data_IF_075611591317
#
_entry.id   IF_075611591317
#
_cell.length_a   1.000
_cell.length_b   1.000
_cell.length_c   1.000
_cell.angle_alpha   90.00
_cell.angle_beta   90.00
_cell.angle_gamma   90.00
#
_symmetry.space_group_name_H-M   'P 1'
#
loop_
_entity.id
_entity.type
_entity.pdbx_description
1 polymer ?
#
# COMPACT_ATOMS: atom_id res chain seq x y z
N UNK A 1 -10.94 24.73 -33.10
CA UNK A 1 -10.72 24.55 -31.78
C UNK A 1 -10.96 23.65 -30.95
N UNK A 2 -9.83 23.12 -30.06
CA UNK A 2 -9.88 22.05 -29.33
C UNK A 2 -11.51 22.11 -28.74
N UNK A 3 -12.30 20.68 -28.27
CA UNK A 3 -13.41 21.05 -27.37
C UNK A 3 -12.75 21.28 -25.48
N UNK A 4 -13.89 21.01 -24.78
CA UNK A 4 -13.29 20.51 -23.42
C UNK A 4 -12.89 19.05 -23.30
N UNK A 5 -13.83 18.53 -24.53
CA UNK A 5 -13.49 16.90 -24.29
C UNK A 5 -12.19 16.47 -25.01
N UNK A 6 -11.75 17.33 -25.78
CA UNK A 6 -10.40 16.96 -26.61
C UNK A 6 -9.24 17.26 -25.36
N UNK A 7 -9.68 18.04 -24.89
CA UNK A 7 -8.48 18.61 -23.39
C UNK A 7 -8.39 17.48 -22.81
N UNK A 8 -9.45 17.13 -22.12
CA UNK A 8 -9.77 15.73 -21.13
C UNK A 8 -9.02 14.93 -22.15
N UNK A 9 -9.35 14.37 -22.97
CA UNK A 9 -8.58 13.07 -23.58
C UNK A 9 -7.01 13.38 -23.93
N UNK A 10 -7.02 14.26 -24.33
CA UNK A 10 -5.11 14.52 -24.23
C UNK A 10 -4.86 14.74 -23.29
N UNK A 11 -5.18 14.69 -21.60
CA UNK A 11 -4.72 14.88 -20.49
C UNK A 11 -4.85 13.34 -19.72
N UNK A 12 -5.56 12.69 -19.93
CA UNK A 12 -5.26 11.30 -20.13
C UNK A 12 -4.46 10.89 -20.94
N UNK A 13 -4.21 10.98 -22.09
CA UNK A 13 -3.38 10.49 -22.78
C UNK A 13 -2.05 10.53 -22.26
N UNK A 14 -1.93 11.90 -21.19
CA UNK A 14 -0.57 12.02 -21.18
C UNK A 14 0.35 11.80 -19.78
N UNK A 15 -0.95 10.95 -19.01
CA UNK A 15 -0.90 10.40 -17.65
C UNK A 15 -0.96 8.66 -17.86
N UNK A 16 -1.45 7.94 -19.31
CA UNK A 16 -1.32 6.81 -20.04
C UNK A 16 0.32 6.21 -19.74
N UNK A 17 0.31 5.15 -18.64
CA UNK A 17 1.59 4.43 -18.48
C UNK A 17 2.69 5.06 -17.78
N UNK A 18 2.07 6.20 -16.49
CA UNK A 18 2.89 6.68 -15.63
C UNK A 18 2.91 5.91 -14.49
N UNK A 19 4.01 5.50 -13.98
CA UNK A 19 4.05 4.54 -12.88
C UNK A 19 3.57 5.37 -11.58
N UNK A 20 2.79 4.52 -10.71
CA UNK A 20 2.47 5.27 -9.33
C UNK A 20 2.94 6.10 -8.73
N UNK A 21 4.64 6.13 -8.60
CA UNK A 21 5.11 6.82 -7.80
C UNK A 21 5.27 8.49 -8.45
N UNK A 22 5.07 8.33 -10.12
CA UNK A 22 4.37 9.79 -10.96
C UNK A 22 3.64 10.15 -11.08
N UNK A 23 2.55 9.24 -10.21
CA UNK A 23 1.08 10.00 -9.94
C UNK A 23 0.72 11.35 -9.14
N UNK A 24 0.03 12.04 -9.73
CA UNK A 24 -0.37 13.29 -8.90
C UNK A 24 -1.34 12.50 -7.49
N UNK A 25 -1.58 13.08 -6.63
CA UNK A 25 -2.54 13.17 -5.58
C UNK A 25 -3.58 12.76 -6.01
N UNK A 26 -4.62 13.79 -6.59
CA UNK A 26 -5.37 13.16 -7.27
C UNK A 26 -5.69 12.16 -8.12
N UNK A 27 -5.17 12.05 -9.12
CA UNK A 27 -4.71 10.31 -9.34
C UNK A 27 -5.11 9.26 -9.24
N UNK A 28 -4.43 9.36 -8.08
CA UNK A 28 -4.01 8.02 -7.12
C UNK A 28 -5.14 8.16 -6.59
N UNK A 29 -5.99 9.07 -6.00
CA UNK A 29 -6.55 8.78 -5.31
C UNK A 29 -8.48 8.51 -6.10
N UNK A 30 -8.32 9.07 -7.33
CA UNK A 30 -9.44 8.03 -8.62
C UNK A 30 -9.14 7.11 -8.64
N UNK A 31 -8.08 6.34 -8.72
CA UNK A 31 -7.58 4.90 -9.13
C UNK A 31 -7.45 3.92 -7.76
N UNK A 32 -7.51 4.86 -6.65
CA UNK A 32 -8.02 4.05 -5.23
C UNK A 32 -9.63 4.30 -4.98
N UNK A 33 -10.60 5.13 -5.10
CA UNK A 33 -11.53 5.01 -5.69
C UNK A 33 -12.58 3.85 -6.43
N UNK A 34 -11.82 3.88 -7.84
CA UNK A 34 -11.83 2.92 -8.70
C UNK A 34 -11.42 1.57 -8.36
N UNK A 35 -10.62 1.32 -7.43
CA UNK A 35 -9.99 -0.35 -7.12
C UNK A 35 -11.41 -0.29 -5.92
N UNK A 36 -11.96 0.50 -5.31
CA UNK A 36 -12.59 -0.09 -3.80
C UNK A 36 -14.32 -0.15 -4.90
N UNK A 37 -14.54 0.26 -5.89
CA UNK A 37 -15.57 -0.17 -6.82
C UNK A 37 -15.37 -1.42 -7.28
N UNK A 38 -14.09 -1.86 -7.74
CA UNK A 38 -13.90 -3.38 -8.22
C UNK A 38 -13.89 -4.11 -7.37
N UNK A 39 -13.56 -3.86 -5.94
CA UNK A 39 -13.77 -4.74 -4.56
C UNK A 39 -15.28 -4.86 -4.49
N UNK A 40 -15.63 -3.87 -4.57
CA UNK A 40 -17.36 -4.39 -4.34
C UNK A 40 -18.03 -4.93 -4.75
N UNK A 41 -17.69 -5.10 -6.74
CA UNK A 41 -18.31 -6.14 -7.32
C UNK A 41 -17.63 -7.49 -7.27
N UNK A 42 -16.21 -7.27 -7.32
CA UNK A 42 -15.57 -8.62 -6.72
C UNK A 42 -16.03 -9.52 -5.99
N UNK A 43 -15.97 -9.19 -4.64
CA UNK A 43 -16.08 -9.47 -2.98
C UNK A 43 -17.43 -9.61 -2.63
N UNK A 44 -18.65 -8.70 -3.44
CA UNK A 44 -20.38 -8.36 -3.45
C UNK A 44 -19.79 -7.57 -1.58
N UNK A 45 -18.98 -6.38 -1.33
CA UNK A 45 -19.09 -5.77 -0.37
C UNK A 45 -20.49 -4.90 -0.58
N UNK A 46 -20.91 -4.90 1.11
CA UNK A 46 -21.77 -3.66 1.22
C UNK A 46 -21.54 -2.35 1.21
N UNK A 47 -22.52 -1.68 0.59
CA UNK A 47 -22.53 -0.12 0.60
C UNK A 47 -21.50 0.57 1.54
N UNK A 48 -21.60 -0.09 3.18
CA UNK A 48 -21.18 0.47 4.08
C UNK A 48 -20.07 0.24 4.03
N UNK A 49 -18.93 -1.12 3.88
CA UNK A 49 -18.17 -1.68 3.76
C UNK A 49 -17.03 -0.98 2.77
N UNK A 50 -17.59 -0.64 1.59
CA UNK A 50 -16.59 -0.26 0.32
C UNK A 50 -16.40 1.66 1.02
N UNK A 51 -17.74 2.23 1.56
CA UNK A 51 -17.63 3.50 2.02
C UNK A 51 -16.65 3.45 2.77
N UNK A 52 -16.36 2.32 3.76
CA UNK A 52 -15.41 2.66 4.95
C UNK A 52 -14.04 1.77 3.89
N UNK A 53 -13.96 1.54 3.29
CA UNK A 53 -12.27 0.98 2.64
C UNK A 53 -11.81 2.26 1.54
N UNK A 54 -13.09 2.82 0.60
CA UNK A 54 -12.72 4.48 0.01
C UNK A 54 -12.15 4.95 1.49
N UNK A 55 -12.48 6.03 2.83
CA UNK A 55 -12.43 6.41 3.81
C UNK A 55 -10.52 5.84 4.04
N UNK A 56 -10.55 4.23 4.52
CA UNK A 56 -9.42 4.00 4.97
C UNK A 56 -8.15 4.10 4.02
N UNK A 57 -8.44 3.63 2.36
CA UNK A 57 -7.71 4.02 1.25
C UNK A 57 -6.90 5.17 1.30
N UNK A 58 -8.19 6.22 1.64
CA UNK A 58 -7.58 8.10 1.71
C UNK A 58 -7.16 8.21 2.92
N UNK A 59 -7.50 8.01 3.94
CA UNK A 59 -6.50 8.42 5.02
C UNK A 59 -5.22 7.74 4.81
N UNK A 60 -4.65 6.59 4.40
CA UNK A 60 -3.98 5.47 4.69
C UNK A 60 -2.84 6.55 2.92
N UNK A 61 -3.48 7.24 2.26
CA UNK A 61 -2.92 7.61 0.89
C UNK A 61 -2.60 9.23 1.83
N UNK A 62 -3.08 9.97 2.42
CA UNK A 62 -2.94 11.16 3.40
C UNK A 62 -1.93 10.78 4.74
N UNK A 63 -1.92 9.81 5.19
CA UNK A 63 -0.42 9.24 5.88
C UNK A 63 0.75 8.83 5.28
N UNK A 64 0.93 9.16 4.27
CA UNK A 64 1.99 8.80 2.96
C UNK A 64 2.31 7.01 2.73
N UNK A 65 1.53 6.47 2.91
CA UNK A 65 1.81 5.34 2.89
C UNK A 65 1.34 4.13 2.07
N UNK A 66 1.26 4.66 0.95
CA UNK A 66 0.68 4.41 -0.62
C UNK A 66 1.39 5.59 -1.20
N UNK A 67 2.27 5.85 -1.05
CA UNK A 67 3.18 6.31 -1.88
C UNK A 67 4.65 5.93 -2.98
N UNK A 68 4.88 4.84 -2.00
CA UNK A 68 5.70 4.08 -3.26
C UNK A 68 5.20 2.88 -3.75
N UNK A 69 5.85 2.43 -5.05
CA UNK A 69 5.52 0.98 -5.64
C UNK A 69 5.40 -0.12 -4.74
N UNK A 70 6.08 -0.28 -3.86
CA UNK A 70 6.05 -1.41 -3.35
C UNK A 70 4.92 -1.30 -2.08
N UNK A 71 4.53 -0.39 -2.13
CA UNK A 71 3.53 -0.35 -0.90
C UNK A 71 1.66 -0.56 -1.72
N UNK A 72 2.44 -0.42 -3.16
CA UNK A 72 0.68 -0.37 -4.01
C UNK A 72 1.29 -1.16 -4.77
N UNK A 73 0.32 -2.47 -5.80
CA UNK A 73 0.78 -3.00 -7.27
C UNK A 73 -0.23 -2.14 -8.12
N UNK A 74 0.66 -1.50 -8.89
CA UNK A 74 -0.52 -0.67 -9.58
C UNK A 74 0.10 -1.19 -11.06
N UNK A 75 -1.41 -1.58 -12.16
CA UNK A 75 -0.45 -1.86 -13.39
C UNK A 75 -0.69 -0.69 -14.40
N UNK A 76 0.40 -0.52 -15.14
CA UNK A 76 0.16 0.75 -15.97
C UNK A 76 -0.19 0.73 -16.79
N UNK A 77 -0.11 -0.76 -17.48
CA UNK A 77 -1.25 -1.39 -18.79
C UNK A 77 -2.76 -1.08 -19.11
N UNK A 78 -3.29 -1.72 -17.42
CA UNK A 78 -4.68 -1.62 -17.06
C UNK A 78 -5.18 -0.14 -16.75
N UNK A 79 -4.14 0.79 -16.49
CA UNK A 79 -3.95 1.72 -15.53
C UNK A 79 -5.24 1.68 -14.06
N UNK A 80 -4.73 0.49 -13.53
CA UNK A 80 -5.56 0.09 -12.57
C UNK A 80 -4.79 -0.36 -11.25
N UNK A 81 -5.47 -0.23 -10.22
CA UNK A 81 -5.14 -0.75 -8.73
C UNK A 81 -4.91 -2.38 -8.92
N UNK A 82 -3.80 -3.36 -8.83
CA UNK A 82 -4.36 -4.95 -8.80
C UNK A 82 -4.21 -4.99 -7.76
N UNK A 83 -3.58 -4.62 -6.67
CA UNK A 83 -3.61 -5.14 -5.70
C UNK A 83 -2.79 -3.95 -4.24
N UNK A 84 -3.07 -3.85 -3.06
CA UNK A 84 -2.40 -3.31 -2.38
C UNK A 84 -1.77 -4.10 -1.07
N UNK A 85 -0.39 -4.51 -1.18
CA UNK A 85 0.32 -5.09 0.00
C UNK A 85 0.05 -4.27 1.34
N UNK A 86 -0.03 -2.95 1.46
CA UNK A 86 0.08 -2.41 2.53
C UNK A 86 -1.32 -2.43 2.83
N UNK A 87 -1.95 -3.41 2.40
CA UNK A 87 -3.74 -3.42 2.85
C UNK A 87 -3.63 -4.48 3.18
N UNK A 88 -2.88 -5.57 3.46
CA UNK A 88 -3.04 -7.08 3.96
C UNK A 88 -3.23 -6.52 5.56
N UNK A 89 -4.97 -6.78 5.54
CA UNK A 89 -5.92 -6.64 6.67
C UNK A 89 -4.92 -7.95 7.55
N UNK A 90 -4.65 -8.05 8.65
CA UNK A 90 -4.78 -8.80 9.37
C UNK A 90 -5.63 -9.10 10.04
N UNK A 91 -6.45 -9.70 9.43
CA UNK A 91 -7.85 -10.80 9.12
C UNK A 91 -8.29 -12.14 9.30
N UNK A 92 -6.79 -12.61 10.01
CA UNK A 92 -6.81 -13.58 10.66
C UNK A 92 -5.99 -13.01 12.12
N UNK A 93 -6.27 -13.34 13.13
CA UNK A 93 -5.69 -13.21 14.99
C UNK A 93 -5.05 -14.50 14.35
N UNK A 94 -3.73 -13.91 14.35
CA UNK A 94 -2.62 -14.42 14.80
C UNK A 94 -1.52 -13.64 15.78
N UNK A 95 -2.17 -13.81 16.91
CA UNK A 95 -1.49 -13.33 18.66
C UNK A 95 -0.33 -13.08 18.05
N UNK A 96 0.57 -12.00 18.50
CA UNK A 96 1.76 -11.68 19.22
C UNK A 96 2.83 -13.04 19.21
N UNK A 97 4.21 -12.84 17.78
CA UNK A 97 5.19 -13.18 18.55
C UNK A 97 5.72 -11.56 18.49
N UNK A 98 6.08 -11.43 19.88
CA UNK A 98 7.28 -10.42 20.00
C UNK A 98 8.55 -11.14 19.74
N UNK A 99 9.00 -11.54 18.85
CA UNK A 99 10.59 -11.82 18.86
C UNK A 99 10.95 -10.38 19.59
N UNK A 100 10.66 -10.17 20.84
CA UNK A 100 11.96 -9.56 20.96
C UNK A 100 13.21 -10.57 20.75
N UNK A 101 14.20 -10.05 20.27
CA UNK A 101 15.37 -10.16 19.94
C UNK A 101 16.23 -9.72 20.94
N UNK A 102 15.73 -9.76 22.03
CA UNK A 102 16.86 -9.89 23.34
C UNK A 102 17.77 -11.26 22.87
N UNK A 103 19.27 -11.11 22.46
CA UNK A 103 20.10 -11.96 22.91
C UNK A 103 20.57 -11.81 24.02
N UNK A 104 19.62 -11.88 25.03
CA UNK A 104 20.48 -11.51 26.62
C UNK A 104 20.81 -13.06 27.08
N UNK A 105 21.70 -13.66 26.01
CA UNK A 105 22.31 -14.66 26.38
C UNK A 105 23.53 -14.86 25.36
N UNK A 106 25.09 -14.88 25.69
CA UNK A 106 26.20 -14.94 25.26
C UNK A 106 26.49 -14.26 24.49
N UNK A 107 27.24 -13.31 24.58
CA UNK A 107 28.50 -12.81 24.23
C UNK A 107 29.62 -12.01 25.04
N UNK A 108 29.47 -13.21 25.70
CA UNK A 108 31.38 -13.12 26.61
C UNK A 108 31.67 -14.35 27.69
N UNK A 109 32.19 -15.48 26.67
CA UNK A 109 32.64 -16.48 27.91
C UNK A 109 33.61 -15.13 28.85
N UNK A 110 33.26 -14.95 29.82
CA UNK A 110 34.55 -14.65 31.27
C UNK A 110 35.43 -15.62 31.46
N UNK A 111 36.72 -15.62 30.51
CA UNK A 111 38.16 -16.24 30.68
C UNK A 111 38.60 -15.92 31.64
N UNK A 112 37.90 -16.27 33.45
CA UNK A 112 38.56 -16.67 34.15
C UNK A 112 39.50 -17.85 34.28
N UNK A 113 40.45 -17.79 33.79
CA UNK A 113 41.99 -18.37 34.25
C UNK A 113 42.52 -17.86 35.59
N UNK A 114 42.39 -18.37 36.56
CA UNK A 114 43.70 -18.11 37.40
C UNK A 114 44.16 -19.36 37.91
N UNK A 115 45.65 -19.33 38.24
CA UNK A 115 46.65 -20.39 38.04
C UNK A 115 47.31 -21.15 37.39
N UNK A 116 48.44 -21.16 37.03
CA UNK A 116 50.05 -21.36 37.77
C UNK A 116 51.01 -21.31 37.42
N UNK A 117 52.33 -20.79 37.61
CA UNK A 117 53.52 -21.40 37.97
C UNK A 117 54.48 -20.23 38.64
#
# INVERSE_FOLDING_TARGET
MLTLEDIVEMDNKKNEHLPWNKLNKSLKLKRIMDFANVMKERDQLDDEKTTQLKQMLRDKLERKCLQRTKDVIYNKEEERIESIPALVCIQQKYTLRTDAVSPLHSLAPKNKTVKHS
#
